data_IF_783772704657
#
_entry.id   IF_783772704657
#
_cell.length_a   1.000
_cell.length_b   1.000
_cell.length_c   1.000
_cell.angle_alpha   90.00
_cell.angle_beta   90.00
_cell.angle_gamma   90.00
#
_symmetry.space_group_name_H-M   'P 1'
#
loop_
_entity.id
_entity.type
_entity.pdbx_description
1 polymer ?
#
# COMPACT_ATOMS: atom_id res chain seq x y z
N UNK A 1 -11.13 -0.50 10.37
CA UNK A 1 -12.06 0.61 10.50
C UNK A 1 -12.96 0.37 9.07
N UNK A 2 -13.84 0.54 9.33
CA UNK A 2 -15.29 0.53 8.27
C UNK A 2 -15.60 1.50 7.53
N UNK A 3 -15.43 2.08 6.30
CA UNK A 3 -15.56 2.56 5.40
C UNK A 3 -17.40 2.87 5.01
N UNK A 4 -18.10 3.67 5.53
CA UNK A 4 -19.26 4.07 5.54
C UNK A 4 -19.30 4.53 3.88
N UNK A 5 -18.70 5.61 3.72
CA UNK A 5 -18.38 6.30 2.61
C UNK A 5 -18.44 5.37 1.08
N UNK A 6 -17.16 4.84 1.32
CA UNK A 6 -16.69 4.01 -0.04
C UNK A 6 -17.88 2.78 0.28
N UNK A 7 -18.13 1.84 1.04
CA UNK A 7 -18.86 0.70 1.56
C UNK A 7 -20.56 1.27 0.14
N UNK A 8 -21.20 2.42 0.51
CA UNK A 8 -22.01 2.98 -0.26
C UNK A 8 -22.00 3.35 -1.44
N UNK A 9 -20.72 3.72 -1.79
CA UNK A 9 -20.20 4.30 -3.25
C UNK A 9 -19.91 3.07 -3.64
N UNK A 10 -19.56 1.74 -3.57
CA UNK A 10 -19.03 0.58 -4.25
C UNK A 10 -20.24 -0.59 -3.82
N UNK A 11 -21.18 -0.21 -2.81
CA UNK A 11 -22.11 -1.27 -2.81
C UNK A 11 -22.01 -2.34 -2.14
N UNK A 12 -20.89 -2.59 -1.41
CA UNK A 12 -20.35 -3.34 -0.92
C UNK A 12 -19.39 -3.19 0.60
N UNK A 13 -19.58 -3.92 1.45
CA UNK A 13 -18.74 -3.45 2.46
C UNK A 13 -17.11 -3.24 2.72
N UNK A 14 -16.59 -2.48 3.10
CA UNK A 14 -15.59 -1.85 2.59
C UNK A 14 -14.89 -2.15 3.96
N UNK A 15 -13.65 -2.93 4.35
CA UNK A 15 -12.84 -2.86 5.74
C UNK A 15 -11.55 -2.49 5.12
N UNK A 16 -11.09 -1.20 6.27
CA UNK A 16 -9.48 -1.22 6.43
C UNK A 16 -9.14 -1.53 7.80
N UNK A 17 -7.79 -2.60 7.80
CA UNK A 17 -7.33 -3.29 8.94
C UNK A 17 -5.84 -2.24 8.85
N UNK A 18 -5.35 -2.26 10.14
CA UNK A 18 -4.16 -1.59 10.41
C UNK A 18 -3.79 -1.85 11.78
N UNK A 19 -2.70 -2.06 12.18
CA UNK A 19 -1.64 -2.02 13.14
C UNK A 19 -1.52 -1.10 14.36
N UNK A 20 -2.02 -0.38 14.41
CA UNK A 20 -2.24 0.44 15.32
C UNK A 20 -2.81 0.14 16.79
N UNK A 21 -2.13 -0.18 17.69
CA UNK A 21 -2.89 -0.53 18.82
C UNK A 21 -3.39 0.68 19.99
N UNK A 22 -4.39 1.21 19.12
CA UNK A 22 -5.56 1.96 19.40
C UNK A 22 -6.68 1.90 20.04
N UNK A 23 -7.00 1.41 21.24
CA UNK A 23 -8.67 0.77 21.76
C UNK A 23 -9.61 1.34 21.81
N UNK A 24 -9.45 2.63 22.27
CA UNK A 24 -10.61 3.53 22.01
C UNK A 24 -10.40 5.05 21.20
N UNK A 25 -11.59 5.56 20.45
CA UNK A 25 -11.27 6.52 19.86
C UNK A 25 -12.80 7.69 20.02
N UNK A 26 -12.68 8.59 20.28
CA UNK A 26 -13.29 9.99 20.19
C UNK A 26 -13.01 10.79 18.68
N UNK A 27 -13.89 10.67 18.08
CA UNK A 27 -14.06 11.36 16.99
C UNK A 27 -15.45 12.59 16.71
N UNK A 28 -15.05 14.05 17.07
CA UNK A 28 -16.08 14.84 17.75
C UNK A 28 -15.78 16.07 17.51
N UNK A 29 -17.06 16.79 16.88
CA UNK A 29 -17.29 18.41 16.48
C UNK A 29 -16.60 19.51 17.50
N UNK A 30 -16.46 19.07 18.58
CA UNK A 30 -15.70 19.68 19.50
C UNK A 30 -14.05 19.64 19.15
N UNK A 31 -13.42 18.41 19.24
CA UNK A 31 -12.17 18.28 18.55
C UNK A 31 -11.87 18.69 17.26
N UNK A 32 -10.57 19.51 16.88
CA UNK A 32 -9.98 19.73 15.72
C UNK A 32 -9.43 18.66 14.72
N UNK A 33 -9.62 17.11 15.86
CA UNK A 33 -8.82 16.30 15.19
C UNK A 33 -9.13 15.01 15.85
N UNK A 34 -9.81 13.88 15.35
CA UNK A 34 -9.74 12.62 15.90
C UNK A 34 -8.89 12.38 17.37
N UNK A 35 -9.00 11.86 18.44
CA UNK A 35 -8.75 11.40 19.38
C UNK A 35 -8.24 9.89 19.85
N UNK A 36 -7.14 9.48 20.44
CA UNK A 36 -7.24 8.48 20.87
C UNK A 36 -6.76 7.53 21.80
N UNK A 37 -7.23 6.86 22.80
CA UNK A 37 -6.44 6.01 23.79
C UNK A 37 -5.78 4.88 23.54
N UNK A 38 -4.36 4.66 24.58
CA UNK A 38 -4.09 2.94 24.39
C UNK A 38 -3.98 2.56 25.56
N UNK A 39 -4.44 1.43 25.91
CA UNK A 39 -3.44 1.44 27.46
C UNK A 39 -2.26 0.26 27.45
N UNK A 40 -1.33 0.83 27.74
CA UNK A 40 -0.40 -0.34 27.95
C UNK A 40 -0.22 -0.70 29.32
N UNK A 41 -0.21 -2.10 28.94
CA UNK A 41 0.22 -2.71 29.71
C UNK A 41 1.54 -2.87 30.52
N UNK A 42 1.65 -3.11 31.77
CA UNK A 42 3.49 -3.33 32.16
C UNK A 42 4.66 -3.70 31.34
N UNK A 43 4.44 -4.71 30.64
CA UNK A 43 5.42 -5.63 30.28
C UNK A 43 6.31 -4.84 29.09
N UNK A 44 5.67 -3.48 28.63
CA UNK A 44 6.26 -2.84 27.66
C UNK A 44 7.02 -1.56 27.93
N UNK A 45 8.05 -1.83 29.58
CA UNK A 45 8.88 -1.10 30.45
C UNK A 45 9.47 -0.12 29.09
N UNK A 46 9.90 0.04 28.32
CA UNK A 46 10.63 0.75 27.45
C UNK A 46 10.75 1.96 26.61
N UNK A 47 8.91 2.38 26.76
CA UNK A 47 8.31 3.77 25.75
C UNK A 47 7.84 4.39 26.90
N UNK A 48 8.16 4.12 28.06
CA UNK A 48 7.42 5.14 28.81
C UNK A 48 7.56 6.42 29.34
N UNK A 49 7.12 7.34 28.81
CA UNK A 49 7.37 8.76 28.68
C UNK A 49 7.72 9.58 30.01
N UNK A 50 7.10 9.00 31.01
CA UNK A 50 6.80 9.67 32.05
C UNK A 50 7.84 8.62 33.60
N UNK A 51 8.06 7.12 33.21
CA UNK A 51 9.12 6.57 33.95
C UNK A 51 7.88 5.59 35.10
N UNK A 52 6.82 5.36 34.57
CA UNK A 52 5.71 4.51 35.57
C UNK A 52 5.28 3.53 34.38
N UNK A 53 5.78 2.74 35.31
CA UNK A 53 5.92 1.28 34.53
C UNK A 53 4.33 0.27 34.51
N UNK A 54 3.44 0.90 34.91
CA UNK A 54 2.09 0.04 35.40
C UNK A 54 0.94 1.22 35.00
N UNK A 55 0.41 0.47 33.65
CA UNK A 55 -1.22 0.65 33.63
C UNK A 55 -1.16 2.62 32.89
N UNK A 56 -0.01 2.54 31.73
CA UNK A 56 -0.27 4.39 31.62
C UNK A 56 -1.68 4.03 30.47
N UNK A 57 -2.30 4.90 30.67
CA UNK A 57 -3.06 5.16 29.44
C UNK A 57 -2.41 6.46 28.77
N UNK A 58 -2.21 5.71 27.30
CA UNK A 58 -1.32 7.09 26.45
C UNK A 58 -2.44 7.53 25.71
N UNK A 59 -2.47 8.90 25.43
CA UNK A 59 -3.09 9.38 24.36
C UNK A 59 -2.81 10.26 23.51
N UNK A 60 -3.43 9.87 22.41
CA UNK A 60 -3.15 10.17 21.11
C UNK A 60 -3.88 11.34 20.12
N UNK A 61 -3.42 12.35 19.95
CA UNK A 61 -3.97 13.49 19.04
C UNK A 61 -3.67 12.74 17.64
N UNK A 62 -4.95 12.33 17.01
CA UNK A 62 -4.89 12.02 15.26
C UNK A 62 -4.31 12.98 14.22
N UNK A 63 -2.78 13.17 14.15
CA UNK A 63 -2.19 14.13 12.76
C UNK A 63 -2.82 14.01 11.90
N UNK A 64 -2.79 14.79 11.08
CA UNK A 64 -3.34 14.91 9.69
C UNK A 64 -1.85 15.28 8.62
N UNK A 65 -0.51 14.75 9.35
CA UNK A 65 0.47 15.34 9.08
C UNK A 65 1.14 14.47 8.31
N UNK A 66 2.18 14.16 7.86
CA UNK A 66 3.01 13.07 7.62
C UNK A 66 3.65 12.26 8.71
N UNK A 67 4.09 12.79 9.45
CA UNK A 67 5.05 12.27 10.36
C UNK A 67 4.34 12.67 12.32
N UNK A 68 4.45 11.71 12.89
CA UNK A 68 3.86 11.92 14.34
C UNK A 68 4.77 12.26 15.31
N UNK A 69 4.61 12.76 16.27
CA UNK A 69 5.58 13.23 17.43
C UNK A 69 5.32 12.65 18.63
N UNK A 70 6.13 11.65 18.80
CA UNK A 70 6.19 11.50 20.40
C UNK A 70 6.21 12.72 21.39
N UNK A 71 6.07 11.83 22.65
CA UNK A 71 6.09 12.96 23.50
C UNK A 71 7.45 13.59 24.57
N UNK A 72 8.54 12.94 23.74
CA UNK A 72 9.82 13.01 23.66
C UNK A 72 10.11 14.05 22.54
N UNK A 73 9.21 14.87 21.84
CA UNK A 73 9.60 16.07 20.75
C UNK A 73 10.26 14.90 19.68
N UNK A 74 10.51 12.98 19.15
CA UNK A 74 11.13 12.75 18.19
C UNK A 74 10.11 12.85 17.63
N UNK A 75 10.36 13.32 16.26
CA UNK A 75 9.95 12.48 15.21
C UNK A 75 9.51 11.59 14.08
N UNK A 76 8.65 10.73 14.06
CA UNK A 76 8.82 9.39 13.49
C UNK A 76 7.97 9.10 11.93
N UNK A 77 8.02 8.87 10.79
CA UNK A 77 7.43 8.83 10.02
C UNK A 77 5.67 8.32 10.41
N UNK A 78 4.70 8.70 9.47
CA UNK A 78 3.13 7.93 9.77
C UNK A 78 3.58 6.49 8.40
N UNK A 79 3.73 5.65 8.76
CA UNK A 79 3.79 4.47 7.49
C UNK A 79 2.78 4.19 7.13
N UNK A 80 2.18 4.55 5.59
CA UNK A 80 1.33 4.53 4.46
C UNK A 80 1.36 3.30 3.68
N UNK A 81 0.54 2.98 3.16
CA UNK A 81 0.87 1.83 1.80
C UNK A 81 -0.63 1.20 1.43
N UNK A 82 -0.23 0.59 0.54
CA UNK A 82 -1.23 0.42 -0.07
C UNK A 82 -1.31 -1.20 -1.42
N UNK A 83 -1.87 -1.70 -1.07
CA UNK A 83 -1.22 -3.25 -2.09
C UNK A 83 -2.48 -3.42 -2.92
N UNK A 84 -2.07 -3.62 -4.24
CA UNK A 84 -2.97 -4.47 -5.04
C UNK A 84 -3.24 -5.53 -4.68
N UNK A 85 -4.66 -6.69 -5.15
CA UNK A 85 -4.78 -7.57 -5.47
C UNK A 85 -3.61 -8.19 -6.26
N UNK A 86 -3.65 -9.64 -6.56
CA UNK A 86 -2.80 -10.27 -7.46
C UNK A 86 -3.29 -9.95 -8.66
N UNK A 87 -2.43 -9.55 -9.99
CA UNK A 87 -2.90 -9.72 -11.47
C UNK A 87 -2.47 -10.37 -12.07
N UNK A 88 -2.98 -11.04 -13.15
CA UNK A 88 -2.20 -11.94 -14.32
C UNK A 88 -2.84 -11.51 -15.68
N UNK A 89 -1.66 -12.06 -16.63
CA UNK A 89 -2.49 -11.82 -18.08
C UNK A 89 -3.48 -13.38 -19.11
N UNK A 90 -4.47 -12.95 -19.42
CA UNK A 90 -4.72 -13.44 -20.36
C UNK A 90 -5.08 -13.52 -22.27
N UNK A 91 -4.59 -14.38 -22.53
CA UNK A 91 -4.57 -12.92 -24.07
C UNK A 91 -5.81 -14.21 -24.57
N UNK A 92 -7.03 -13.10 -25.19
CA UNK A 92 -8.37 -13.65 -25.74
C UNK A 92 -7.83 -14.21 -27.06
N UNK A 93 -8.18 -14.98 -27.44
CA UNK A 93 -8.29 -15.94 -28.65
C UNK A 93 -9.87 -15.96 -29.02
N UNK A 94 -9.83 -15.75 -30.17
CA UNK A 94 -10.79 -16.18 -31.13
C UNK A 94 -11.03 -17.68 -30.71
N UNK A 95 -12.13 -18.04 -31.36
CA UNK A 95 -12.45 -19.39 -31.55
C UNK A 95 -11.82 -20.23 -32.79
N UNK A 96 -11.37 -19.13 -33.40
CA UNK A 96 -10.44 -19.44 -34.91
C UNK A 96 -9.03 -19.82 -34.42
N UNK A 97 -8.92 -19.61 -32.84
CA UNK A 97 -7.28 -19.33 -32.67
C UNK A 97 -6.71 -18.25 -32.57
N UNK A 98 -6.80 -17.07 -33.14
CA UNK A 98 -6.15 -16.01 -33.47
C UNK A 98 -6.35 -15.31 -32.20
N UNK A 99 -5.29 -14.80 -31.41
CA UNK A 99 -5.04 -13.52 -30.86
C UNK A 99 -6.15 -12.19 -31.11
N UNK A 100 -6.93 -12.25 -30.45
CA UNK A 100 -7.63 -10.83 -30.35
C UNK A 100 -7.85 -10.02 -29.17
N UNK A 101 -7.40 -8.76 -29.63
CA UNK A 101 -7.44 -7.53 -28.87
C UNK A 101 -6.27 -7.66 -27.62
N UNK A 102 -6.03 -6.60 -26.39
CA UNK A 102 -5.11 -6.62 -25.50
C UNK A 102 -5.64 -7.47 -24.62
N UNK A 103 -4.36 -8.23 -23.80
CA UNK A 103 -4.19 -9.21 -22.62
C UNK A 103 -4.83 -8.53 -21.81
N UNK A 104 -6.22 -9.26 -21.48
CA UNK A 104 -7.35 -9.05 -20.00
C UNK A 104 -5.94 -9.43 -18.52
N UNK A 105 -6.32 -8.39 -17.61
CA UNK A 105 -5.81 -8.55 -16.74
C UNK A 105 -6.46 -9.51 -15.96
N UNK A 106 -7.49 -10.06 -15.98
CA UNK A 106 -7.66 -11.29 -15.43
C UNK A 106 -7.68 -12.54 -15.98
N UNK A 107 -6.33 -12.75 -15.94
CA UNK A 107 -6.05 -14.21 -16.23
C UNK A 107 -6.11 -15.18 -15.70
N UNK A 108 -5.75 -16.60 -16.91
CA UNK A 108 -5.24 -17.80 -16.16
C UNK A 108 -4.32 -18.40 -15.21
N UNK A 109 -3.34 -17.54 -15.28
CA UNK A 109 -1.88 -17.74 -14.71
C UNK A 109 -0.97 -18.59 -15.71
N UNK A 110 -1.92 -18.66 -17.04
CA UNK A 110 -0.82 -19.95 -17.81
C UNK A 110 0.21 -18.71 -18.87
N UNK A 111 0.75 -17.58 -18.82
CA UNK A 111 1.28 -16.49 -19.22
C UNK A 111 2.50 -15.88 -18.49
N UNK A 112 3.25 -16.03 -18.45
CA UNK A 112 4.16 -14.90 -18.34
C UNK A 112 4.08 -13.30 -18.57
N UNK A 113 4.13 -12.37 -17.88
CA UNK A 113 3.78 -11.42 -17.87
C UNK A 113 5.35 -10.67 -17.52
N UNK A 114 5.56 -9.63 -18.86
CA UNK A 114 7.03 -8.98 -18.04
C UNK A 114 6.75 -7.68 -18.19
N UNK A 115 6.96 -6.79 -17.23
CA UNK A 115 6.60 -5.19 -16.85
C UNK A 115 7.62 -4.63 -17.63
N UNK A 116 7.64 -3.91 -17.96
CA UNK A 116 9.02 -3.44 -19.20
C UNK A 116 9.00 -1.84 -18.56
N UNK A 117 8.20 -1.12 -18.39
CA UNK A 117 8.05 0.14 -17.52
C UNK A 117 6.53 -0.13 -16.35
N UNK A 118 7.04 1.43 -15.89
CA UNK A 118 5.84 1.56 -15.33
C UNK A 118 5.93 3.49 -14.98
N UNK A 119 4.87 4.38 -14.88
CA UNK A 119 4.54 5.63 -15.04
C UNK A 119 3.86 5.94 -13.79
N UNK A 120 4.83 6.55 -12.45
CA UNK A 120 4.27 6.95 -11.61
C UNK A 120 3.32 8.32 -12.25
N UNK A 121 2.17 7.92 -11.33
CA UNK A 121 1.05 9.59 -11.90
C UNK A 121 0.67 9.45 -10.32
N UNK A 122 1.58 10.62 -9.62
CA UNK A 122 0.85 11.07 -8.47
C UNK A 122 0.23 12.08 -8.60
N UNK A 123 -0.93 12.81 -8.02
CA UNK A 123 -1.70 13.86 -8.19
C UNK A 123 -0.48 14.71 -6.94
N UNK A 124 -0.50 14.51 -5.85
CA UNK A 124 0.76 15.24 -5.21
C UNK A 124 1.98 14.25 -4.78
N UNK A 125 2.98 14.32 -4.55
CA UNK A 125 3.71 13.64 -3.77
C UNK A 125 4.56 14.35 -2.98
N UNK A 126 5.51 14.20 -2.13
CA UNK A 126 6.07 15.19 -1.45
C UNK A 126 7.49 14.29 -0.61
N UNK A 127 8.76 14.59 -0.83
CA UNK A 127 9.88 13.17 -0.81
C UNK A 127 9.50 12.08 -2.02
N UNK A 128 10.34 10.96 -0.89
CA UNK A 128 9.81 9.59 -2.16
C UNK A 128 9.01 8.98 -1.76
N UNK A 129 8.85 8.00 -2.64
CA UNK A 129 7.59 7.29 -2.42
C UNK A 129 8.38 5.52 -2.96
N UNK A 130 8.22 5.07 -2.70
CA UNK A 130 8.52 3.14 -2.76
C UNK A 130 7.44 2.46 -3.15
N UNK A 131 7.90 1.94 -4.69
CA UNK A 131 7.08 1.33 -5.65
C UNK A 131 7.96 -0.34 -5.54
N UNK A 132 6.78 -1.36 -5.04
CA UNK A 132 7.20 -2.53 -5.34
C UNK A 132 6.88 -3.62 -5.85
N UNK A 133 7.28 -4.12 -6.66
CA UNK A 133 6.55 -4.93 -7.63
C UNK A 133 6.68 -6.50 -6.63
N UNK A 134 5.70 -6.59 -6.15
CA UNK A 134 5.77 -8.59 -5.39
C UNK A 134 5.14 -9.69 -6.86
N UNK A 135 6.44 -10.11 -6.94
CA UNK A 135 6.05 -11.56 -8.14
C UNK A 135 6.03 -12.70 -7.58
N UNK A 136 4.87 -13.52 -8.12
CA UNK A 136 5.02 -14.86 -7.83
C UNK A 136 4.79 -16.05 -9.20
N UNK A 137 5.25 -17.25 -9.42
CA UNK A 137 4.60 -18.23 -10.32
C UNK A 137 3.82 -19.09 -9.85
N UNK A 138 4.01 -19.26 -8.61
CA UNK A 138 2.67 -20.03 -7.89
C UNK A 138 1.95 -19.54 -6.72
N UNK A 139 0.25 -19.89 -6.85
CA UNK A 139 -0.66 -19.03 -5.93
C UNK A 139 0.05 -19.23 -4.73
N UNK A 140 1.16 -20.54 -4.17
CA UNK A 140 1.03 -20.55 -2.99
C UNK A 140 2.71 -19.76 -2.24
N UNK A 141 2.83 -19.67 -3.45
CA UNK A 141 4.47 -18.70 -3.48
C UNK A 141 4.78 -17.87 -2.57
N UNK A 142 5.60 -17.77 -1.96
CA UNK A 142 6.04 -16.41 -1.43
C UNK A 142 6.15 -15.30 -2.67
N UNK A 143 5.86 -14.32 -2.36
CA UNK A 143 6.54 -12.88 -3.30
C UNK A 143 7.84 -12.88 -3.02
N UNK A 144 8.30 -12.64 -4.27
CA UNK A 144 9.79 -12.26 -4.53
C UNK A 144 9.44 -10.17 -4.88
N UNK A 145 9.94 -9.89 -4.20
CA UNK A 145 9.90 -8.50 -3.97
C UNK A 145 10.94 -7.52 -4.96
N UNK A 146 10.55 -6.74 -5.88
CA UNK A 146 11.34 -5.67 -6.66
C UNK A 146 11.14 -4.35 -6.32
N UNK A 147 12.16 -3.59 -5.55
CA UNK A 147 11.28 -2.54 -4.90
C UNK A 147 12.06 -1.10 -5.96
N UNK A 148 11.33 0.05 -5.93
CA UNK A 148 12.08 0.92 -6.58
C UNK A 148 11.75 2.31 -5.72
N UNK A 149 12.75 3.31 -5.79
CA UNK A 149 12.42 4.70 -5.15
C UNK A 149 12.14 5.90 -5.69
N UNK A 150 10.61 6.22 -5.95
CA UNK A 150 10.12 7.32 -7.24
C UNK A 150 10.25 8.53 -6.06
N UNK A 151 11.07 9.42 -6.50
CA UNK A 151 11.41 10.91 -6.52
C UNK A 151 10.19 11.49 -7.30
N UNK A 152 9.98 12.80 -6.78
CA UNK A 152 9.45 13.91 -7.27
C UNK A 152 9.91 14.46 -8.73
N UNK A 153 11.10 13.86 -9.29
CA UNK A 153 11.63 14.06 -11.07
C UNK A 153 11.87 12.88 -11.17
N UNK A 154 10.50 11.72 -10.94
CA UNK A 154 10.75 10.43 -11.83
C UNK A 154 9.20 10.31 -12.57
N UNK A 155 9.93 10.10 -13.91
CA UNK A 155 8.72 10.63 -14.91
C UNK A 155 8.40 8.58 -15.37
N UNK A 156 9.50 8.08 -15.33
CA UNK A 156 9.35 6.64 -15.75
C UNK A 156 10.11 5.77 -14.66
N UNK A 157 9.78 4.32 -14.52
CA UNK A 157 10.75 3.59 -14.44
C UNK A 157 10.99 2.13 -15.36
N UNK A 158 11.94 2.33 -15.63
CA UNK A 158 12.55 1.50 -16.75
C UNK A 158 12.48 -0.35 -15.66
N UNK A 159 11.74 -1.47 -15.89
CA UNK A 159 12.22 -2.19 -15.26
C UNK A 159 12.32 -4.27 -15.97
N UNK A 160 12.47 -5.00 -15.32
CA UNK A 160 12.26 -6.46 -16.75
C UNK A 160 11.99 -7.58 -15.68
N UNK A 161 11.04 -6.99 -14.79
CA UNK A 161 10.18 -7.97 -13.93
C UNK A 161 9.52 -9.07 -14.67
N UNK A 162 9.88 -10.36 -14.45
CA UNK A 162 8.73 -11.19 -15.40
C UNK A 162 8.26 -12.43 -14.34
N UNK A 163 6.71 -12.38 -14.25
CA UNK A 163 6.48 -13.49 -13.53
C UNK A 163 4.46 -14.08 -14.12
N UNK A 164 4.03 -14.79 -13.47
CA UNK A 164 3.01 -15.20 -13.94
C UNK A 164 2.36 -14.30 -13.18
N UNK A 165 2.39 -13.97 -11.83
CA UNK A 165 1.44 -12.66 -11.15
C UNK A 165 2.25 -11.96 -10.48
N UNK A 166 1.46 -11.09 -10.63
CA UNK A 166 2.19 -9.71 -9.73
C UNK A 166 1.26 -8.60 -9.07
N UNK A 167 1.19 -8.20 -8.19
CA UNK A 167 0.99 -7.24 -7.00
C UNK A 167 1.47 -5.83 -7.06
N UNK A 168 1.46 -5.30 -7.34
CA UNK A 168 1.37 -3.88 -6.51
C UNK A 168 1.85 -3.07 -5.40
N UNK A 169 3.02 -2.66 -4.62
CA UNK A 169 2.54 -2.18 -2.92
C UNK A 169 3.23 -0.72 -3.53
N UNK A 170 2.52 -0.07 -2.93
CA UNK A 170 2.77 1.43 -3.23
C UNK A 170 3.18 2.02 -1.68
N UNK A 171 4.32 2.57 -0.60
CA UNK A 171 4.64 2.76 0.65
C UNK A 171 5.42 4.15 0.86
N UNK A 172 5.03 5.04 1.68
CA UNK A 172 6.21 5.79 2.04
C UNK A 172 6.77 5.02 3.65
N UNK A 173 8.31 5.31 3.65
CA UNK A 173 8.97 4.94 4.86
C UNK A 173 10.03 5.93 5.78
N UNK A 174 10.35 6.95 5.19
CA UNK A 174 10.85 7.89 5.85
C UNK A 174 9.84 9.15 6.24
N UNK A 175 10.30 9.97 6.98
CA UNK A 175 9.95 10.98 7.42
C UNK A 175 9.80 12.36 6.58
N UNK A 176 8.54 13.24 7.10
CA UNK A 176 8.01 13.82 5.79
C UNK A 176 7.82 13.47 4.31
N UNK A 177 7.48 12.33 3.81
CA UNK A 177 7.06 11.54 3.21
C UNK A 177 5.45 12.00 2.99
N UNK A 178 4.81 12.10 1.72
CA UNK A 178 3.38 12.24 1.24
C UNK A 178 3.20 11.78 0.09
N UNK A 179 2.15 10.97 -0.23
CA UNK A 179 1.63 10.88 -1.87
C UNK A 179 0.17 11.09 -1.74
N UNK A 180 -0.46 11.55 -2.74
CA UNK A 180 -1.76 10.96 -3.38
C UNK A 180 -1.32 10.36 -4.54
N UNK A 181 -1.97 8.76 -5.16
CA UNK A 181 -1.94 8.52 -5.81
C UNK A 181 -2.82 9.11 -6.82
N UNK A 182 -2.23 8.99 -8.31
CA UNK A 182 -3.76 9.47 -9.68
C UNK A 182 -3.50 7.92 -9.72
N UNK A 183 -3.82 8.22 -11.26
CA UNK A 183 -4.03 6.39 -11.87
C UNK A 183 -2.33 6.39 -12.00
N UNK A 184 -1.74 5.11 -11.78
CA UNK A 184 -0.46 4.69 -12.42
C UNK A 184 -0.51 3.39 -14.02
N UNK A 185 0.30 3.94 -14.71
CA UNK A 185 0.73 3.04 -15.85
C UNK A 185 1.27 2.12 -16.21
N UNK A 186 1.22 1.31 -16.65
CA UNK A 186 2.05 -0.29 -16.55
C UNK A 186 2.40 -1.05 -18.15
N UNK A 187 3.24 -0.93 -18.48
CA UNK A 187 3.60 -1.52 -19.93
C UNK A 187 4.14 -3.03 -19.38
N UNK A 188 2.74 -3.54 -19.79
CA UNK A 188 2.93 -5.25 -19.89
C UNK A 188 2.75 -5.53 -20.95
N UNK A 189 3.65 -6.53 -21.12
CA UNK A 189 3.96 -7.86 -22.60
C UNK A 189 3.71 -9.08 -22.40
N UNK A 190 2.75 -10.41 -22.43
CA UNK A 190 3.01 -11.51 -22.85
C UNK A 190 4.54 -11.61 -23.15
N UNK A 191 5.39 -12.75 -22.10
CA UNK A 191 6.50 -12.67 -22.62
C UNK A 191 6.80 -14.25 -22.26
N UNK A 192 5.89 -15.02 -23.29
CA UNK A 192 5.82 -16.68 -23.27
C UNK A 192 4.29 -17.40 -22.70
N UNK A 193 4.59 -18.52 -22.87
CA UNK A 193 3.47 -19.77 -22.07
C UNK A 193 4.33 -20.57 -21.88
N UNK A 194 4.72 -21.29 -20.21
CA UNK A 194 5.13 -22.33 -19.85
C UNK A 194 4.26 -23.62 -19.89
N UNK A 195 5.26 -24.40 -20.50
CA UNK A 195 4.09 -25.50 -20.88
C UNK A 195 4.59 -26.59 -19.45
#
# INVERSE_FOLDING_TARGET
TYSYVESKMYKRPIWTTGTLDRTSWADSAVFDKPHACDYNDSDNASTDVIGNTDGITIYYEQETGTDQVDAGGVITAIPSNIISGDFDITQKRSQQGQVIGMPDLRGDGEYIMKIRRFIPDFITQTGNTQISLLTKNFPNESAVTTSFTITTASDKIDTRVRARSIALKIANTASAENWKLGTFRLDIQPDGRRG
#
